data_IF_116259490542
#
_entry.id   IF_116259490542
#
_cell.length_a   1.000
_cell.length_b   1.000
_cell.length_c   1.000
_cell.angle_alpha   90.00
_cell.angle_beta   90.00
_cell.angle_gamma   90.00
#
_symmetry.space_group_name_H-M   'P 1'
#
loop_
_entity.id
_entity.type
_entity.pdbx_description
1 polymer ?
#
# COMPACT_ATOMS: atom_id res chain seq x y z
N UNK A 1 -1.07 -8.40 -25.23
CA UNK A 1 0.56 -8.19 -24.87
C UNK A 1 0.60 -9.84 -23.89
N UNK A 2 1.47 -10.74 -24.43
CA UNK A 2 1.78 -11.39 -23.61
C UNK A 2 2.97 -11.20 -22.45
N UNK A 3 2.37 -11.34 -21.13
CA UNK A 3 3.02 -11.40 -20.19
C UNK A 3 4.18 -12.69 -20.19
N UNK A 4 5.65 -11.85 -20.43
CA UNK A 4 6.32 -13.06 -20.16
C UNK A 4 6.87 -13.14 -18.97
N UNK A 5 6.33 -14.28 -18.42
CA UNK A 5 6.90 -14.73 -17.16
C UNK A 5 8.32 -15.60 -17.04
N UNK A 6 8.90 -14.36 -16.23
CA UNK A 6 10.33 -15.30 -15.90
C UNK A 6 10.11 -15.82 -14.26
N UNK A 7 9.70 -17.65 -14.36
CA UNK A 7 8.89 -18.19 -13.74
C UNK A 7 10.43 -18.66 -12.83
N UNK A 8 11.58 -18.18 -12.83
CA UNK A 8 12.70 -18.23 -12.10
C UNK A 8 12.93 -16.81 -10.97
N UNK A 9 12.15 -15.93 -11.47
CA UNK A 9 12.06 -14.83 -10.15
C UNK A 9 12.19 -15.50 -8.53
N UNK A 10 12.87 -15.62 -7.61
CA UNK A 10 12.87 -16.11 -6.47
C UNK A 10 12.75 -14.99 -5.45
N UNK A 11 12.60 -13.76 -5.71
CA UNK A 11 12.74 -13.12 -4.81
C UNK A 11 11.13 -12.39 -4.68
N UNK A 12 11.30 -11.99 -2.92
CA UNK A 12 10.11 -11.81 -2.47
C UNK A 12 9.65 -10.43 -2.60
N UNK A 13 8.39 -10.14 -1.68
CA UNK A 13 7.95 -8.54 -1.98
C UNK A 13 9.51 -7.56 -1.16
N UNK A 14 9.94 -8.18 -0.13
CA UNK A 14 10.94 -7.22 0.36
C UNK A 14 12.10 -6.63 -0.12
N UNK A 15 12.58 -7.89 -0.84
CA UNK A 15 13.61 -7.79 -1.97
C UNK A 15 13.26 -6.91 -2.59
N UNK A 16 12.13 -7.09 -3.73
CA UNK A 16 11.83 -6.25 -5.01
C UNK A 16 11.97 -4.63 -4.42
N UNK A 17 11.00 -4.59 -2.93
CA UNK A 17 10.82 -3.53 -2.49
C UNK A 17 12.09 -2.62 -2.46
N UNK A 18 13.24 -3.42 -1.67
CA UNK A 18 14.73 -2.92 -1.78
C UNK A 18 15.11 -1.69 -3.44
N UNK A 19 15.16 -3.76 -4.09
CA UNK A 19 15.80 -3.65 -5.62
C UNK A 19 14.92 -1.99 -6.31
N UNK A 20 14.12 -1.82 -6.36
CA UNK A 20 13.22 -0.93 -6.81
C UNK A 20 13.94 0.33 -6.16
N UNK A 21 13.91 0.93 -5.16
CA UNK A 21 13.70 1.68 -4.47
C UNK A 21 15.83 1.72 -4.97
N UNK A 22 16.64 1.03 -5.04
CA UNK A 22 17.89 1.02 -5.26
C UNK A 22 18.23 1.30 -7.31
N UNK A 23 17.40 0.57 -7.52
CA UNK A 23 18.07 0.51 -9.16
C UNK A 23 16.24 0.96 -10.30
N UNK A 24 15.11 0.86 -9.45
CA UNK A 24 13.99 1.35 -10.37
C UNK A 24 14.07 1.00 -11.34
N UNK A 25 14.13 -0.30 -12.05
CA UNK A 25 13.55 -1.38 -13.02
C UNK A 25 12.64 -1.50 -13.49
N UNK A 26 11.50 -1.11 -14.35
CA UNK A 26 10.42 -1.86 -15.07
C UNK A 26 9.79 -2.82 -14.55
N UNK A 27 10.83 -3.88 -14.84
CA UNK A 27 10.30 -5.45 -14.27
C UNK A 27 10.38 -5.65 -13.22
N UNK A 28 10.86 -4.93 -12.12
CA UNK A 28 10.55 -5.36 -10.70
C UNK A 28 9.24 -4.55 -10.39
N UNK A 29 9.15 -3.90 -10.62
CA UNK A 29 7.54 -3.12 -10.34
C UNK A 29 6.66 -4.08 -10.45
N UNK A 30 6.90 -4.49 -12.13
CA UNK A 30 5.67 -5.49 -12.20
C UNK A 30 5.74 -6.66 -11.53
N UNK A 31 6.59 -7.44 -11.11
CA UNK A 31 6.81 -8.09 -10.55
C UNK A 31 6.18 -8.29 -8.92
N UNK A 32 6.42 -6.92 -8.56
CA UNK A 32 5.65 -6.09 -6.84
C UNK A 32 4.28 -6.23 -7.26
N UNK A 33 3.89 -5.49 -8.11
CA UNK A 33 1.93 -5.63 -8.66
C UNK A 33 1.57 -7.09 -8.78
N UNK A 34 2.34 -8.03 -9.32
CA UNK A 34 1.84 -9.26 -9.07
C UNK A 34 2.19 -10.17 -7.81
N UNK A 35 3.20 -9.78 -7.15
CA UNK A 35 3.37 -10.45 -5.80
C UNK A 35 2.19 -9.87 -4.68
N UNK A 36 1.77 -8.68 -4.91
CA UNK A 36 0.48 -7.79 -4.09
C UNK A 36 -0.60 -8.06 -4.69
N UNK A 37 -0.36 -9.09 -5.90
CA UNK A 37 -2.16 -9.23 -6.16
C UNK A 37 -2.81 -10.34 -4.91
N UNK A 38 -4.17 -9.73 -4.44
CA UNK A 38 -4.71 -10.44 -2.93
C UNK A 38 -4.00 -10.75 -1.89
N UNK A 39 -3.21 -9.85 -1.46
CA UNK A 39 -2.19 -9.55 -0.59
C UNK A 39 -3.02 -8.14 0.43
N UNK A 40 -3.16 -8.35 1.60
CA UNK A 40 -3.28 -7.23 2.25
C UNK A 40 -1.91 -6.38 2.96
N UNK A 41 -2.50 -4.79 2.66
CA UNK A 41 -1.59 -4.13 3.27
C UNK A 41 -2.00 -3.45 4.66
N UNK A 42 -0.87 -2.72 5.58
CA UNK A 42 -1.53 -2.27 6.86
C UNK A 42 -1.36 -0.87 6.94
N UNK A 43 -2.70 0.05 7.06
CA UNK A 43 -2.17 1.46 6.60
C UNK A 43 -2.54 1.97 8.56
N UNK A 44 -1.31 2.55 8.77
CA UNK A 44 -1.85 3.42 9.96
C UNK A 44 -3.03 4.33 9.94
N UNK A 45 -3.42 4.16 11.51
CA UNK A 45 -4.71 4.94 11.62
C UNK A 45 -4.56 6.29 12.62
N UNK A 46 -4.99 7.06 12.51
CA UNK A 46 -5.73 8.18 13.36
C UNK A 46 -6.50 7.79 14.51
N UNK A 47 -5.95 7.08 15.72
CA UNK A 47 -6.53 6.31 16.64
C UNK A 47 -8.25 6.75 17.31
N UNK A 48 -7.88 8.34 17.44
CA UNK A 48 -9.40 8.78 17.83
C UNK A 48 -10.39 8.82 16.64
N UNK A 49 -10.51 7.87 15.28
CA UNK A 49 -11.28 7.55 14.02
C UNK A 49 -11.58 6.42 14.35
N UNK A 50 -11.13 5.29 15.14
CA UNK A 50 -11.68 3.98 15.91
C UNK A 50 -12.82 4.14 16.16
N UNK A 51 -13.61 3.38 16.18
CA UNK A 51 -14.87 3.30 16.93
C UNK A 51 -14.73 2.87 18.53
N UNK A 52 -15.42 3.62 19.31
CA UNK A 52 -15.57 3.51 20.61
C UNK A 52 -15.53 2.13 21.23
N UNK A 53 -15.68 1.12 20.73
CA UNK A 53 -16.19 -0.24 21.06
C UNK A 53 -14.54 -1.13 20.38
N UNK A 54 -13.70 -0.36 19.60
CA UNK A 54 -12.47 -0.97 19.15
C UNK A 54 -11.92 -1.63 20.50
N UNK A 55 -11.26 -3.11 19.62
CA UNK A 55 -10.35 -3.57 20.65
C UNK A 55 -8.98 -4.09 19.88
N UNK A 56 -7.91 -4.05 20.17
CA UNK A 56 -6.67 -4.05 19.85
C UNK A 56 -6.50 -5.56 18.90
N UNK A 57 -6.02 -6.15 17.74
CA UNK A 57 -6.20 -6.67 17.21
C UNK A 57 -7.26 -7.61 16.79
N UNK A 58 -8.29 -6.46 17.17
CA UNK A 58 -9.61 -7.81 16.41
C UNK A 58 -9.96 -6.97 15.31
N UNK A 59 -10.34 -7.64 14.38
CA UNK A 59 -10.73 -7.31 13.09
C UNK A 59 -12.24 -7.01 13.15
N UNK A 60 -12.23 -5.41 12.72
CA UNK A 60 -13.54 -5.01 12.46
C UNK A 60 -13.78 -4.47 11.34
N UNK A 61 -15.05 -4.75 11.03
CA UNK A 61 -15.89 -4.62 9.55
C UNK A 61 -16.72 -3.23 9.68
N UNK A 62 -15.88 -2.33 8.72
CA UNK A 62 -16.32 -1.09 8.61
C UNK A 62 -17.55 -1.13 7.83
N UNK A 63 -18.77 -0.22 7.95
CA UNK A 63 -19.74 0.33 7.29
C UNK A 63 -19.64 1.14 7.08
N UNK A 64 -20.67 2.11 6.18
CA UNK A 64 -20.91 3.20 5.49
C UNK A 64 -20.97 4.22 6.26
N UNK A 65 -21.25 3.87 7.98
CA UNK A 65 -21.07 5.18 8.59
C UNK A 65 -20.28 5.37 9.47
N UNK A 66 -19.22 4.37 9.49
CA UNK A 66 -18.16 4.91 9.96
C UNK A 66 -17.14 5.47 9.01
N UNK A 67 -16.11 6.47 9.54
CA UNK A 67 -14.76 7.02 9.14
C UNK A 67 -14.28 6.63 9.87
N UNK A 68 -12.80 6.00 9.15
CA UNK A 68 -11.65 5.94 10.09
C UNK A 68 -10.77 6.60 8.92
N UNK A 69 -9.69 7.34 9.93
CA UNK A 69 -9.14 8.51 9.17
C UNK A 69 -7.75 7.46 9.18
N UNK A 70 -7.04 7.82 7.65
CA UNK A 70 -5.85 7.43 7.81
C UNK A 70 -4.49 8.33 7.93
N UNK A 71 -3.59 8.04 8.45
CA UNK A 71 -2.28 8.82 8.80
C UNK A 71 -1.25 9.07 7.12
N UNK A 72 -1.98 10.42 7.14
CA UNK A 72 -0.65 10.54 5.38
C UNK A 72 0.98 10.93 5.78
N UNK A 73 1.55 10.64 5.20
CA UNK A 73 2.87 11.32 5.40
C UNK A 73 3.49 12.61 3.93
N UNK A 74 4.11 13.24 3.97
CA UNK A 74 5.19 14.34 3.74
C UNK A 74 6.04 13.63 2.78
N UNK A 75 5.84 13.60 1.29
CA UNK A 75 7.37 13.53 0.63
C UNK A 75 8.41 14.39 1.01
N UNK A 76 9.36 14.62 0.40
CA UNK A 76 10.04 15.65 0.22
C UNK A 76 10.13 16.81 -0.28
N UNK A 77 9.21 17.11 -1.61
CA UNK A 77 8.50 17.96 -1.65
C UNK A 77 7.19 18.28 -2.09
N UNK A 78 7.19 18.11 -0.93
CA UNK A 78 5.57 18.72 0.20
C UNK A 78 4.16 17.89 -0.66
N UNK A 79 4.87 16.72 -1.55
CA UNK A 79 3.55 15.52 -1.82
C UNK A 79 3.31 15.25 -0.46
N UNK A 80 1.57 14.66 -0.48
CA UNK A 80 1.04 13.62 0.21
C UNK A 80 0.68 12.44 -0.04
N UNK A 81 1.47 11.41 0.63
CA UNK A 81 1.29 10.28 0.48
C UNK A 81 0.53 9.16 1.49
N UNK A 82 -0.58 8.35 0.90
CA UNK A 82 -1.27 7.37 1.75
C UNK A 82 -0.22 6.34 2.41
N UNK A 83 0.72 6.18 3.41
CA UNK A 83 1.49 5.14 3.71
C UNK A 83 0.89 3.81 3.65
N UNK A 84 1.84 2.15 3.18
CA UNK A 84 1.12 1.27 3.72
C UNK A 84 2.14 0.28 4.23
N UNK A 85 2.18 -0.37 5.17
CA UNK A 85 3.00 -1.42 5.15
C UNK A 85 2.86 -2.90 4.63
N UNK A 86 3.54 -3.55 4.09
CA UNK A 86 3.77 -4.97 3.72
C UNK A 86 3.81 -6.22 5.37
N UNK A 87 4.01 -5.32 6.29
CA UNK A 87 4.03 -6.28 7.38
C UNK A 87 3.26 -5.57 8.73
N UNK A 88 2.67 -6.71 9.80
CA UNK A 88 1.89 -5.72 10.72
C UNK A 88 2.90 -5.70 11.73
N UNK A 89 4.05 -5.25 12.10
CA UNK A 89 4.67 -5.06 13.34
C UNK A 89 5.24 -3.91 12.57
N UNK A 90 5.34 -3.43 11.82
CA UNK A 90 6.21 -2.34 11.08
C UNK A 90 5.80 -1.33 12.15
N UNK A 91 7.07 -0.16 12.75
CA UNK A 91 7.16 0.97 13.89
C UNK A 91 5.75 1.92 13.55
N UNK A 92 5.47 2.03 12.14
CA UNK A 92 4.90 3.11 11.52
C UNK A 92 3.01 2.73 12.32
N UNK A 93 3.04 1.36 12.32
CA UNK A 93 0.97 1.29 12.60
C UNK A 93 1.09 0.91 13.82
N UNK A 94 1.95 0.82 15.28
CA UNK A 94 2.31 0.25 16.37
C UNK A 94 0.87 1.27 16.75
N UNK A 95 0.58 2.42 17.00
CA UNK A 95 -0.43 3.51 17.15
C UNK A 95 -1.75 2.48 16.61
N UNK A 96 -1.94 1.74 15.83
CA UNK A 96 -3.07 1.19 15.53
C UNK A 96 -3.23 1.05 13.77
N UNK A 97 -4.00 0.24 13.03
CA UNK A 97 -3.86 -0.08 11.66
C UNK A 97 -5.20 -0.55 11.25
N UNK A 98 -5.14 -0.64 9.56
CA UNK A 98 -6.33 -0.96 9.45
C UNK A 98 -5.65 -1.85 8.25
N UNK A 99 -6.48 -3.48 7.95
CA UNK A 99 -5.31 -4.24 6.93
C UNK A 99 -6.69 -3.59 5.43
N UNK A 100 -6.42 -3.59 4.51
CA UNK A 100 -6.51 -3.48 3.10
C UNK A 100 -5.88 -4.22 1.79
N UNK A 101 -7.29 -4.19 1.49
CA UNK A 101 -6.69 -5.59 0.10
C UNK A 101 -6.30 -4.36 -0.40
N UNK A 102 -4.98 -4.66 -0.89
CA UNK A 102 -3.93 -4.27 -2.57
C UNK A 102 -4.70 -3.28 -3.08
N UNK A 103 -5.56 -3.73 -3.73
CA UNK A 103 -6.43 -3.09 -4.98
C UNK A 103 -7.43 -2.02 -4.61
N UNK A 104 -7.83 -2.15 -3.42
CA UNK A 104 -9.18 -1.65 -2.36
C UNK A 104 -8.06 -0.46 -2.30
N UNK A 105 -6.96 -0.62 -1.39
CA UNK A 105 -5.81 0.29 -1.04
C UNK A 105 -5.95 1.80 -2.43
N UNK A 106 -4.95 0.96 -3.55
CA UNK A 106 -4.77 1.53 -4.67
C UNK A 106 -6.42 2.68 -4.81
N UNK A 107 -7.42 2.43 -5.15
CA UNK A 107 -9.03 2.91 -5.24
C UNK A 107 -9.30 3.79 -4.54
N UNK A 108 -8.59 3.51 -3.50
CA UNK A 108 -8.67 4.49 -2.17
C UNK A 108 -7.97 6.36 -2.48
N UNK A 109 -6.69 5.67 -2.63
CA UNK A 109 -5.92 6.63 -3.19
C UNK A 109 -6.40 7.34 -4.19
N UNK A 110 -6.56 6.89 -5.50
CA UNK A 110 -7.29 7.90 -6.58
C UNK A 110 -8.44 8.73 -6.68
N UNK A 111 -9.56 8.05 -5.35
CA UNK A 111 -10.47 9.04 -4.88
C UNK A 111 -10.65 9.86 -4.03
N UNK A 112 -9.04 10.11 -3.26
CA UNK A 112 -8.50 10.67 -2.44
C UNK A 112 -7.71 11.95 -3.15
N UNK A 113 -8.63 13.15 -3.56
CA UNK A 113 -8.13 14.29 -3.90
C UNK A 113 -6.79 14.93 -3.45
N UNK A 114 -6.84 14.71 -2.42
CA UNK A 114 -5.51 15.64 -1.42
C UNK A 114 -4.50 14.84 -1.37
N UNK A 115 -4.41 13.59 -2.06
CA UNK A 115 -3.33 13.09 -1.65
C UNK A 115 -2.20 12.47 -3.43
N UNK A 116 -1.19 13.23 -3.63
CA UNK A 116 0.01 12.22 -4.44
C UNK A 116 -0.33 10.79 -5.03
N UNK A 117 -0.33 10.25 -4.04
CA UNK A 117 -0.14 8.71 -4.54
C UNK A 117 -0.40 7.82 -2.81
N UNK A 118 0.49 6.65 -3.56
CA UNK A 118 0.71 5.65 -2.42
C UNK A 118 2.39 5.30 -1.82
N UNK A 119 2.52 5.10 -0.80
CA UNK A 119 3.83 5.03 -0.32
C UNK A 119 3.81 3.29 0.19
N UNK A 120 4.48 2.57 -0.37
CA UNK A 120 5.28 0.98 0.34
C UNK A 120 6.04 0.69 0.96
N UNK A 121 5.68 0.67 2.55
CA UNK A 121 6.62 0.21 3.44
C UNK A 121 7.06 -1.50 3.31
N UNK A 122 8.07 -1.63 2.73
CA UNK A 122 9.02 -2.99 3.12
C UNK A 122 9.30 -2.74 4.60
N UNK A 123 10.49 -3.76 5.10
CA UNK A 123 10.93 -3.22 6.45
C UNK A 123 12.07 -2.15 6.15
N UNK A 124 12.92 -2.01 5.38
CA UNK A 124 14.01 -0.95 4.87
C UNK A 124 13.60 -0.16 4.33
N UNK A 125 12.78 -0.28 3.24
CA UNK A 125 12.88 0.50 1.99
C UNK A 125 11.51 1.28 1.70
N UNK A 126 11.48 2.33 0.75
CA UNK A 126 9.84 2.59 0.66
C UNK A 126 9.96 2.64 -1.21
N UNK A 127 8.41 2.57 -1.53
CA UNK A 127 8.32 2.43 -3.18
C UNK A 127 7.39 3.26 -3.29
N UNK A 128 7.37 4.71 -4.08
CA UNK A 128 6.48 5.12 -4.13
C UNK A 128 5.66 5.44 -5.15
N UNK A 129 4.20 5.29 -5.25
CA UNK A 129 3.34 5.17 -6.52
C UNK A 129 2.70 6.65 -6.82
N UNK A 130 2.61 7.42 -8.20
CA UNK A 130 2.21 7.99 -8.56
C UNK A 130 0.65 7.86 -8.78
N UNK A 131 -0.46 8.71 -8.87
CA UNK A 131 -1.93 8.69 -9.48
C UNK A 131 -1.50 7.75 -10.76
N UNK A 132 -0.75 8.07 -11.96
CA UNK A 132 -0.84 7.48 -12.87
C UNK A 132 -0.49 6.01 -12.97
N UNK A 133 0.56 5.60 -12.25
CA UNK A 133 0.89 4.73 -11.72
C UNK A 133 0.00 3.26 -11.30
N UNK A 134 -0.44 4.49 -9.80
CA UNK A 134 -2.24 3.76 -9.61
C UNK A 134 -2.87 3.04 -11.25
N UNK A 135 -3.51 4.35 -11.77
CA UNK A 135 -4.18 4.05 -12.62
C UNK A 135 -3.74 2.51 -13.53
N UNK A 136 -2.50 2.88 -13.87
CA UNK A 136 -1.81 1.56 -14.73
C UNK A 136 -1.91 0.26 -14.33
N UNK A 137 -1.61 0.52 -12.74
CA UNK A 137 -2.06 -0.86 -12.14
C UNK A 137 -3.17 -1.72 -12.03
N UNK A 138 -4.21 -0.52 -11.43
CA UNK A 138 -5.77 -0.87 -11.78
C UNK A 138 -6.40 -1.17 -13.29
N UNK A 139 -5.58 -0.30 -13.75
CA UNK A 139 -6.14 -1.28 -15.25
C UNK A 139 -5.62 -2.55 -16.47
N UNK A 140 -4.61 -3.21 -15.40
CA UNK A 140 -3.45 -4.11 -15.85
C UNK A 140 -3.67 -5.06 -15.03
N UNK A 141 -3.90 -5.28 -13.71
CA UNK A 141 -3.88 -6.56 -12.88
C UNK A 141 -5.22 -6.78 -11.87
N UNK A 142 -6.03 -5.76 -11.92
CA UNK A 142 -7.32 -5.43 -11.12
C UNK A 142 -8.48 -6.07 -12.17
N UNK A 143 -8.13 -7.72 -12.24
CA UNK A 143 -9.36 -8.24 -13.52
C UNK A 143 -9.52 -9.04 -13.50
#
# INVERSE_FOLDING_TARGET
MAKFFNRTDKRDIEELIFDIAEHNKEEDHHRLYDLLSGRELFLPVVPESLPANYVPGSKVIVNSSMRIRVRNVQGPNGEVFIPGSTQEDCPMIQDGYIGMGWFEYLKMALRTPSVSGVLIQGEKSWVGLDKLRIQYILQHYDV
#
